data_IF_025208818650
#
_entry.id   IF_025208818650
#
_cell.length_a   1.000
_cell.length_b   1.000
_cell.length_c   1.000
_cell.angle_alpha   90.00
_cell.angle_beta   90.00
_cell.angle_gamma   90.00
#
_symmetry.space_group_name_H-M   'P 1'
#
loop_
_entity.id
_entity.type
_entity.pdbx_description
1 polymer ?
#
# COMPACT_ATOMS: atom_id res chain seq x y z
N UNK A 1 -5.75 -22.18 22.61
CA UNK A 1 -5.63 -20.33 22.12
C UNK A 1 -6.94 -20.21 21.30
N UNK A 2 -8.12 -19.16 21.21
CA UNK A 2 -8.70 -18.81 20.58
C UNK A 2 -8.14 -17.35 19.32
N UNK A 3 -9.00 -17.75 18.40
CA UNK A 3 -8.96 -16.50 16.85
C UNK A 3 -9.63 -15.40 17.23
N UNK A 4 -8.51 -14.48 17.30
CA UNK A 4 -8.85 -12.91 17.31
C UNK A 4 -8.77 -12.46 15.93
N UNK A 5 -10.43 -11.85 15.54
CA UNK A 5 -10.06 -10.87 14.39
C UNK A 5 -10.83 -9.74 14.53
N UNK A 6 -9.97 -8.60 13.91
CA UNK A 6 -10.70 -7.31 14.25
C UNK A 6 -10.77 -6.55 12.85
N UNK A 7 -12.13 -6.34 12.30
CA UNK A 7 -12.74 -5.78 11.14
C UNK A 7 -12.86 -4.46 11.39
N UNK A 8 -12.45 -3.43 10.93
CA UNK A 8 -12.97 -2.42 10.49
C UNK A 8 -13.71 -1.74 9.32
N UNK A 9 -14.42 -1.13 9.04
CA UNK A 9 -15.39 -0.63 7.81
C UNK A 9 -15.51 0.56 7.83
N UNK A 10 -15.67 1.46 7.19
CA UNK A 10 -16.24 2.97 7.11
C UNK A 10 -16.65 3.24 5.45
N UNK A 11 -18.06 3.70 5.21
CA UNK A 11 -18.41 4.32 3.99
C UNK A 11 -17.89 5.73 4.08
N UNK A 12 -17.28 5.87 2.73
CA UNK A 12 -16.74 7.23 2.19
C UNK A 12 -17.25 7.45 0.87
N UNK A 13 -18.06 8.76 0.67
CA UNK A 13 -17.94 9.72 -0.57
C UNK A 13 -17.68 9.51 -1.68
N UNK A 14 -16.59 8.35 -1.67
CA UNK A 14 -15.95 8.05 -3.15
C UNK A 14 -16.25 6.98 -3.57
N UNK A 15 -16.22 6.45 -5.30
CA UNK A 15 -16.44 5.61 -5.79
C UNK A 15 -15.80 4.60 -5.76
N UNK A 16 -15.27 3.25 -5.81
CA UNK A 16 -14.18 2.48 -5.55
C UNK A 16 -13.14 2.77 -7.07
N UNK A 17 -13.50 3.47 -7.78
CA UNK A 17 -12.65 3.92 -8.85
C UNK A 17 -11.56 5.13 -8.59
N UNK A 18 -12.44 5.82 -7.66
CA UNK A 18 -11.55 7.20 -7.02
C UNK A 18 -10.87 7.05 -6.13
N UNK A 19 -10.96 5.75 -4.93
CA UNK A 19 -10.23 4.96 -4.31
C UNK A 19 -9.35 4.38 -4.92
N UNK A 20 -9.18 3.52 -5.57
CA UNK A 20 -8.39 3.02 -6.58
C UNK A 20 -7.40 3.67 -7.10
N UNK A 21 -7.65 5.00 -7.69
CA UNK A 21 -6.92 5.85 -8.40
C UNK A 21 -6.13 6.20 -6.63
N UNK A 22 -6.28 6.42 -5.93
CA UNK A 22 -5.59 7.52 -4.44
C UNK A 22 -4.56 6.12 -4.13
N UNK A 23 -5.28 4.89 -4.11
CA UNK A 23 -4.11 3.96 -3.59
C UNK A 23 -3.25 2.91 -4.63
N UNK A 24 -3.64 3.28 -5.31
CA UNK A 24 -2.38 3.15 -6.43
C UNK A 24 -1.68 3.81 -7.16
N UNK A 25 -1.60 5.48 -7.03
CA UNK A 25 -0.61 6.06 -6.89
C UNK A 25 0.38 6.11 -6.09
N UNK A 26 1.45 5.99 -6.76
CA UNK A 26 2.77 5.42 -6.09
C UNK A 26 3.74 7.02 -5.86
N UNK A 27 3.30 8.07 -6.16
CA UNK A 27 3.40 9.50 -6.55
C UNK A 27 2.95 10.15 -4.80
N UNK A 28 2.00 9.75 -5.00
CA UNK A 28 0.97 10.21 -3.66
C UNK A 28 0.88 9.28 -2.80
N UNK A 29 2.07 8.55 -2.38
CA UNK A 29 1.76 7.33 -1.43
C UNK A 29 1.49 7.91 0.12
N UNK A 30 1.60 8.72 0.50
CA UNK A 30 1.45 9.66 1.67
C UNK A 30 0.24 8.86 2.53
N UNK A 31 -0.97 8.56 2.21
CA UNK A 31 -2.03 7.77 2.83
C UNK A 31 -1.43 6.88 2.96
N UNK A 32 -0.34 5.69 2.83
CA UNK A 32 0.03 4.99 3.82
C UNK A 32 0.67 5.20 4.91
N UNK A 33 0.62 5.86 6.10
CA UNK A 33 1.15 6.56 7.21
C UNK A 33 2.42 5.87 7.87
N UNK A 34 2.79 4.16 7.15
CA UNK A 34 4.09 3.49 7.88
C UNK A 34 4.65 3.94 7.06
N UNK A 35 4.65 4.24 6.15
CA UNK A 35 6.01 4.55 4.95
C UNK A 35 6.46 5.47 5.11
N UNK A 36 8.15 5.76 5.15
CA UNK A 36 8.97 7.08 4.94
C UNK A 36 9.04 7.98 3.52
N UNK A 37 9.17 7.35 2.90
CA UNK A 37 9.15 6.96 1.30
C UNK A 37 8.72 6.19 0.58
N UNK A 38 8.63 6.65 -0.81
CA UNK A 38 8.11 5.70 -2.41
C UNK A 38 9.28 6.28 -3.08
N UNK A 39 9.80 5.22 -4.01
CA UNK A 39 10.60 5.26 -5.03
C UNK A 39 10.23 4.90 -6.01
N UNK A 40 9.80 5.69 -7.43
CA UNK A 40 9.24 4.74 -8.48
C UNK A 40 10.59 4.78 -9.28
N UNK A 41 10.74 3.24 -9.59
CA UNK A 41 12.07 3.02 -10.36
C UNK A 41 11.41 3.24 -12.00
N UNK A 42 10.49 2.35 -12.06
CA UNK A 42 9.95 2.26 -13.73
C UNK A 42 8.85 2.33 -13.45
N UNK A 43 7.74 1.82 -14.61
CA UNK A 43 6.18 1.65 -14.86
C UNK A 43 5.88 0.25 -13.88
N UNK A 44 6.37 -0.44 -13.65
CA UNK A 44 6.01 -1.92 -12.83
C UNK A 44 7.28 -2.03 -11.70
N UNK A 45 8.15 -1.14 -11.15
CA UNK A 45 9.12 -0.84 -10.26
C UNK A 45 9.08 -0.18 -9.26
N UNK A 46 8.81 -0.03 -8.17
CA UNK A 46 9.28 1.03 -6.87
C UNK A 46 9.67 0.09 -5.47
N UNK A 47 10.35 1.11 -4.72
CA UNK A 47 11.10 0.80 -3.67
C UNK A 47 9.93 1.84 -2.37
N UNK A 48 10.03 0.73 -1.05
CA UNK A 48 8.84 1.50 -0.61
C UNK A 48 10.07 1.65 0.90
N UNK A 49 10.11 2.37 1.77
CA UNK A 49 10.95 2.63 2.75
C UNK A 49 9.80 2.82 3.83
N UNK A 50 9.94 1.95 5.53
CA UNK A 50 8.76 1.93 6.29
C UNK A 50 9.29 3.07 6.66
N UNK A 51 8.63 3.68 7.61
CA UNK A 51 9.34 4.80 9.04
C UNK A 51 9.51 4.09 9.94
N UNK A 52 9.17 2.55 10.83
CA UNK A 52 9.44 1.78 11.54
C UNK A 52 10.28 0.60 11.03
N UNK A 53 11.72 0.39 10.47
CA UNK A 53 12.80 -0.46 10.38
C UNK A 53 12.44 -1.35 11.36
N UNK A 54 11.60 -2.23 11.44
CA UNK A 54 12.42 -3.84 12.34
C UNK A 54 13.79 -4.16 11.54
N UNK A 55 15.03 -4.72 11.55
CA UNK A 55 16.51 -4.19 11.83
C UNK A 55 16.44 -5.15 10.32
N UNK A 56 15.16 -6.11 9.97
CA UNK A 56 15.67 -7.30 9.23
C UNK A 56 14.48 -7.20 7.53
N UNK A 57 14.00 -6.11 7.44
CA UNK A 57 12.43 -5.98 6.45
C UNK A 57 12.77 -4.51 5.91
N UNK A 58 12.84 -5.42 4.27
CA UNK A 58 12.52 -5.20 2.78
C UNK A 58 12.75 -3.70 2.81
N UNK A 59 13.90 -4.14 1.48
CA UNK A 59 14.28 -3.12 0.83
C UNK A 59 13.53 -4.37 -0.88
N UNK A 60 12.54 -3.79 -0.61
CA UNK A 60 11.64 -5.34 -2.11
C UNK A 60 11.32 -4.19 -3.13
N UNK A 61 11.89 -4.66 -3.71
CA UNK A 61 11.23 -3.90 -5.64
C UNK A 61 9.86 -4.62 -5.47
N UNK A 62 9.01 -3.91 -5.63
CA UNK A 62 7.53 -4.30 -5.55
C UNK A 62 7.17 -4.14 -6.95
N UNK A 63 6.86 -5.39 -7.87
CA UNK A 63 6.44 -4.87 -8.84
C UNK A 63 4.79 -4.53 -8.64
N UNK A 64 4.31 -3.99 -10.15
CA UNK A 64 2.77 -3.81 -9.92
C UNK A 64 2.22 -5.10 -9.95
N UNK A 65 2.49 -5.97 -8.92
CA UNK A 65 1.47 -6.71 -8.36
C UNK A 65 1.81 -7.58 -7.35
N UNK A 66 1.86 -8.16 -6.10
CA UNK A 66 0.67 -8.55 -5.55
C UNK A 66 -0.60 -8.79 -4.62
N UNK A 67 0.36 -7.39 -3.63
CA UNK A 67 -0.32 -7.01 -2.38
C UNK A 67 -2.09 -6.27 -2.60
N UNK A 68 -2.36 -5.61 -3.80
CA UNK A 68 -3.51 -5.21 -4.03
C UNK A 68 -4.42 -5.81 -5.12
N UNK A 69 -5.07 -6.45 -4.64
CA UNK A 69 -5.75 -7.11 -5.73
C UNK A 69 -6.72 -7.26 -6.48
N UNK A 70 -6.83 -7.81 -7.78
CA UNK A 70 -7.64 -7.92 -8.52
C UNK A 70 -9.22 -7.42 -8.41
N UNK A 71 -9.33 -6.30 -8.95
CA UNK A 71 -10.43 -5.86 -8.70
C UNK A 71 -10.94 -5.92 -10.75
N UNK A 72 -11.88 -6.99 -10.75
CA UNK A 72 -12.06 -7.03 -12.26
C UNK A 72 -13.93 -6.75 -12.07
#
# INVERSE_FOLDING_TARGET
MGKLTVVWEEELPYSAQQFWHVVTDLTNWQWRSDLSLCEVIDERKFIEFPKKANLYDFIQPVSKNPIFGNFK
#
